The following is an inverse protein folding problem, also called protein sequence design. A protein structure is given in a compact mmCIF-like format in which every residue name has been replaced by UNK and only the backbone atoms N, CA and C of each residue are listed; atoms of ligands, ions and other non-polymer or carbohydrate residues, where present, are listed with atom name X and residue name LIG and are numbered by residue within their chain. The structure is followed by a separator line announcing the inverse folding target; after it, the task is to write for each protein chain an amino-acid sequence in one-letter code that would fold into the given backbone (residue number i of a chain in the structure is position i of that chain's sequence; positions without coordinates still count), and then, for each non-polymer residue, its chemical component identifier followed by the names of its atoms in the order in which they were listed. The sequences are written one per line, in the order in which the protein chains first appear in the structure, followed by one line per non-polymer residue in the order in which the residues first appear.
data_IF_907703083831
#
_entry.id   IF_907703083831
#
_cell.length_a   1.000
_cell.length_b   1.000
_cell.length_c   1.000
_cell.angle_alpha   90.00
_cell.angle_beta   90.00
_cell.angle_gamma   90.00
#
_symmetry.space_group_name_H-M   'P 1'
#
loop_
_entity.id
_entity.type
_entity.pdbx_description
1 polymer ?
#
# COMPACT_ATOMS: atom_id res chain seq x y z
N UNK A 1 5.77 -20.28 57.63
CA UNK A 1 4.29 -19.68 57.13
C UNK A 1 4.33 -18.44 56.08
N UNK A 2 5.52 -17.47 56.23
CA UNK A 2 5.94 -16.71 54.79
C UNK A 2 5.55 -16.60 53.46
N UNK A 3 6.73 -18.10 53.14
CA UNK A 3 6.60 -18.52 52.17
C UNK A 3 5.34 -18.55 51.14
N UNK A 4 4.38 -19.58 51.88
CA UNK A 4 3.02 -20.12 51.42
C UNK A 4 1.90 -18.48 51.11
N UNK A 5 2.35 -17.57 52.12
CA UNK A 5 1.81 -16.37 51.80
C UNK A 5 2.59 -15.47 50.37
N UNK A 6 3.51 -15.55 49.90
CA UNK A 6 4.12 -15.29 48.78
C UNK A 6 3.78 -15.71 47.76
N UNK A 7 3.32 -17.37 47.55
CA UNK A 7 3.23 -18.24 46.48
C UNK A 7 1.59 -17.85 46.23
N UNK A 8 0.78 -17.63 47.03
CA UNK A 8 -0.65 -17.12 47.12
C UNK A 8 -0.87 -16.03 46.68
N UNK A 9 0.03 -14.87 47.07
CA UNK A 9 -0.01 -13.65 46.48
C UNK A 9 0.40 -13.58 44.72
N UNK A 10 1.46 -14.67 44.32
CA UNK A 10 2.11 -14.50 43.02
C UNK A 10 0.71 -15.15 42.47
N UNK A 11 -0.04 -15.94 43.06
CA UNK A 11 -1.14 -17.20 42.42
C UNK A 11 -1.70 -16.14 41.80
N UNK A 12 -2.36 -14.75 42.56
CA UNK A 12 -3.69 -13.91 42.53
C UNK A 12 -3.05 -13.23 41.42
N UNK A 13 -1.86 -13.06 40.83
CA UNK A 13 -1.22 -12.20 40.50
C UNK A 13 -1.33 -12.62 38.81
N UNK A 14 -1.02 -14.18 38.94
CA UNK A 14 -0.71 -14.59 38.00
C UNK A 14 -2.63 -14.99 37.02
N UNK A 15 -3.58 -14.84 37.67
CA UNK A 15 -4.84 -15.36 37.50
C UNK A 15 -5.45 -14.06 36.87
N UNK A 16 -5.05 -12.75 37.48
CA UNK A 16 -5.23 -11.59 37.36
C UNK A 16 -4.83 -10.99 35.76
N UNK A 17 -3.60 -11.10 36.26
CA UNK A 17 -2.86 -10.91 34.41
C UNK A 17 -3.22 -11.74 33.62
N UNK A 18 -3.49 -13.26 33.99
CA UNK A 18 -4.52 -14.20 32.76
C UNK A 18 -6.34 -13.71 32.20
N UNK A 19 -6.68 -13.16 33.37
CA UNK A 19 -7.90 -12.43 33.19
C UNK A 19 -7.95 -11.01 32.15
N UNK A 20 -6.60 -10.71 32.73
CA UNK A 20 -6.67 -8.96 32.04
C UNK A 20 -6.28 -9.31 30.36
N UNK A 21 -5.58 -10.30 30.13
CA UNK A 21 -5.20 -10.53 28.90
C UNK A 21 -6.04 -11.64 28.57
N UNK A 22 -7.47 -11.41 28.24
CA UNK A 22 -8.62 -12.10 27.79
C UNK A 22 -8.69 -11.23 26.21
N UNK A 23 -7.39 -10.86 26.17
CA UNK A 23 -7.46 -10.77 23.74
C UNK A 23 -8.72 -11.90 23.70
N UNK A 24 -9.65 -11.42 23.25
CA UNK A 24 -10.51 -11.92 22.35
C UNK A 24 -10.03 -13.09 21.65
N UNK A 25 -10.66 -14.49 22.33
CA UNK A 25 -9.72 -15.32 21.11
C UNK A 25 -10.37 -15.90 20.04
N UNK A 26 -11.67 -15.33 20.06
CA UNK A 26 -12.53 -14.95 19.14
C UNK A 26 -11.82 -14.68 18.05
N UNK A 27 -11.67 -12.83 18.49
CA UNK A 27 -10.76 -12.42 17.06
C UNK A 27 -9.51 -12.85 17.06
N UNK A 28 -8.48 -13.77 17.53
CA UNK A 28 -7.88 -14.10 17.41
C UNK A 28 -7.18 -15.51 16.20
N UNK A 29 -8.61 -15.83 16.46
CA UNK A 29 -8.89 -17.17 16.04
C UNK A 29 -9.73 -17.03 14.44
N UNK A 30 -10.53 -15.69 14.25
CA UNK A 30 -10.77 -15.07 12.92
C UNK A 30 -9.84 -14.57 12.49
N UNK A 31 -8.72 -13.72 12.42
CA UNK A 31 -7.98 -13.01 12.44
C UNK A 31 -7.05 -14.51 11.66
N UNK A 32 -6.48 -15.34 12.34
CA UNK A 32 -5.52 -16.67 12.16
C UNK A 32 -6.54 -17.43 11.15
N UNK A 33 -7.82 -17.74 11.11
CA UNK A 33 -8.63 -18.20 9.49
C UNK A 33 -8.51 -17.67 8.48
N UNK A 34 -8.82 -15.95 8.85
CA UNK A 34 -8.88 -15.66 7.25
C UNK A 34 -7.16 -14.78 7.19
N UNK A 35 -6.05 -15.58 8.28
CA UNK A 35 -4.95 -15.22 7.29
C UNK A 35 -4.81 -16.81 6.35
N UNK A 36 -5.26 -18.06 7.50
CA UNK A 36 -5.00 -19.44 6.50
C UNK A 36 -6.20 -19.57 5.50
N UNK A 37 -6.93 -18.71 5.16
CA UNK A 37 -8.03 -18.39 4.23
C UNK A 37 -7.09 -18.06 2.96
N UNK A 38 -6.47 -16.86 3.38
CA UNK A 38 -5.96 -16.00 2.29
C UNK A 38 -4.12 -16.66 2.08
N UNK A 39 -3.55 -17.42 3.08
CA UNK A 39 -3.02 -18.37 2.33
C UNK A 39 -3.37 -19.40 1.56
N UNK A 40 -4.68 -20.36 1.52
CA UNK A 40 -5.19 -21.12 1.28
C UNK A 40 -5.17 -20.55 -0.10
N UNK A 41 -5.25 -19.32 -1.01
CA UNK A 41 -5.50 -18.89 -1.98
C UNK A 41 -4.36 -19.61 -2.82
N UNK A 42 -4.42 -20.76 -3.73
CA UNK A 42 -3.49 -21.70 -4.30
C UNK A 42 -2.63 -21.11 -5.09
N UNK A 43 -3.52 -20.42 -6.05
CA UNK A 43 -2.51 -19.03 -6.93
C UNK A 43 -1.38 -18.82 -5.99
N UNK A 44 -1.32 -17.94 -4.83
CA UNK A 44 -0.39 -17.12 -4.54
C UNK A 44 0.26 -17.91 -3.85
N UNK A 45 0.07 -19.50 -3.13
CA UNK A 45 0.82 -20.22 -2.22
C UNK A 45 1.75 -21.13 -4.07
N UNK A 46 0.88 -20.75 -5.09
CA UNK A 46 1.95 -21.55 -6.21
C UNK A 46 2.61 -20.49 -6.44
N UNK A 47 2.65 -18.69 -6.40
CA UNK A 47 3.53 -17.67 -6.04
C UNK A 47 4.87 -17.57 -5.38
N UNK A 48 4.50 -18.39 -3.84
CA UNK A 48 5.24 -18.11 -2.69
C UNK A 48 6.22 -19.49 -3.14
N UNK A 49 6.02 -20.18 -3.09
CA UNK A 49 6.29 -21.56 -3.49
C UNK A 49 7.12 -21.89 -4.63
N UNK A 50 7.04 -20.81 -5.92
CA UNK A 50 6.93 -21.19 -7.25
C UNK A 50 8.49 -21.33 -7.52
N UNK A 51 8.92 -21.27 -6.50
CA UNK A 51 10.75 -21.64 -6.73
C UNK A 51 11.11 -23.27 -5.72
N UNK A 52 10.54 -23.99 -6.59
CA UNK A 52 10.89 -25.68 -6.15
C UNK A 52 11.39 -26.36 -7.25
N UNK A 53 12.31 -25.43 -8.21
CA UNK A 53 13.39 -26.01 -9.11
C UNK A 53 14.58 -25.96 -8.52
N UNK A 54 14.77 -24.97 -8.10
CA UNK A 54 16.29 -24.49 -7.36
C UNK A 54 17.15 -25.62 -6.89
N UNK A 55 16.52 -27.13 -6.12
CA UNK A 55 16.57 -28.20 -5.81
C UNK A 55 16.63 -29.48 -6.22
N UNK A 56 16.64 -29.48 -7.34
CA UNK A 56 17.05 -30.19 -8.13
C UNK A 56 18.71 -31.07 -8.65
N UNK A 57 19.60 -31.25 -7.88
CA UNK A 57 20.55 -31.39 -8.43
C UNK A 57 20.88 -31.67 -9.97
N UNK A 58 20.72 -30.25 -10.31
CA UNK A 58 21.48 -30.12 -11.97
C UNK A 58 22.38 -31.27 -12.23
N UNK A 59 21.92 -32.53 -12.95
CA UNK A 59 22.17 -33.82 -13.64
C UNK A 59 23.26 -32.99 -14.85
N UNK A 60 24.58 -32.22 -14.26
CA UNK A 60 25.33 -31.83 -15.32
C UNK A 60 25.76 -33.23 -16.38
N UNK A 61 25.16 -33.64 -16.99
CA UNK A 61 25.92 -34.25 -18.43
C UNK A 61 26.66 -33.63 -19.25
N UNK A 62 28.12 -33.66 -18.35
CA UNK A 62 29.00 -33.02 -19.00
C UNK A 62 29.31 -34.40 -19.78
N UNK A 63 29.15 -34.15 -21.09
CA UNK A 63 29.24 -34.68 -22.57
C UNK A 63 30.70 -33.82 -22.31
N UNK A 64 31.69 -34.84 -22.39
CA UNK A 64 33.15 -34.26 -22.41
C UNK A 64 33.42 -35.00 -23.83
N UNK A 65 33.28 -34.17 -25.40
CA UNK A 65 32.97 -34.26 -26.38
C UNK A 65 34.29 -33.14 -26.78
N UNK A 66 35.34 -33.31 -26.71
CA UNK A 66 36.61 -32.20 -27.34
C UNK A 66 36.26 -31.34 -28.34
N UNK A 67 35.10 -31.76 -29.15
CA UNK A 67 34.81 -31.34 -30.36
C UNK A 67 33.52 -29.92 -30.05
N UNK A 68 32.96 -30.39 -29.06
CA UNK A 68 31.92 -29.09 -28.40
C UNK A 68 32.65 -27.59 -27.69
N UNK A 69 33.81 -27.61 -27.22
CA UNK A 69 34.09 -26.54 -26.84
C UNK A 69 34.08 -25.36 -27.39
N UNK A 70 33.84 -25.10 -28.70
CA UNK A 70 33.37 -24.52 -29.66
C UNK A 70 32.10 -23.45 -29.84
N UNK A 71 31.10 -24.74 -29.68
CA UNK A 71 29.80 -24.68 -29.55
C UNK A 71 29.30 -24.05 -28.09
N UNK A 72 30.22 -24.39 -26.78
CA UNK A 72 29.70 -24.35 -25.42
C UNK A 72 30.16 -22.55 -25.22
N UNK A 73 31.10 -21.96 -26.13
CA UNK A 73 31.38 -20.29 -26.05
C UNK A 73 30.30 -19.05 -25.98
N UNK A 74 28.92 -19.55 -26.15
CA UNK A 74 28.07 -18.79 -25.74
C UNK A 74 26.61 -19.34 -25.46
N UNK A 75 26.53 -20.72 -24.57
CA UNK A 75 25.34 -20.86 -24.29
C UNK A 75 25.23 -19.71 -23.19
N UNK A 76 23.70 -20.19 -22.96
CA UNK A 76 22.80 -19.78 -21.99
C UNK A 76 23.66 -19.13 -20.69
N UNK A 77 24.03 -20.31 -20.04
CA UNK A 77 25.36 -19.76 -19.35
C UNK A 77 26.73 -18.96 -18.99
N UNK A 78 26.95 -18.19 -20.93
CA UNK A 78 28.15 -17.38 -20.30
C UNK A 78 28.48 -16.75 -21.56
N UNK A 79 28.98 -15.24 -21.04
CA UNK A 79 28.66 -14.03 -22.04
C UNK A 79 29.99 -14.09 -22.78
N UNK A 80 29.99 -13.76 -23.58
CA UNK A 80 31.61 -13.60 -24.71
C UNK A 80 31.81 -11.97 -24.99
N UNK A 81 32.60 -12.26 -24.43
CA UNK A 81 33.28 -10.41 -24.34
C UNK A 81 33.55 -10.46 -26.03
N UNK A 82 33.14 -9.33 -26.75
CA UNK A 82 33.16 -9.11 -28.20
C UNK A 82 34.59 -8.08 -28.53
N UNK A 83 33.89 -6.95 -27.68
CA UNK A 83 34.99 -6.20 -28.11
C UNK A 83 34.85 -4.85 -26.94
N UNK A 84 35.30 -3.72 -26.95
CA UNK A 84 34.92 -2.01 -26.38
C UNK A 84 33.95 -1.67 -27.14
N UNK A 85 33.24 -0.66 -26.79
CA UNK A 85 32.32 0.08 -27.53
C UNK A 85 33.41 1.34 -27.77
N UNK A 86 32.70 1.58 -29.25
CA UNK A 86 33.40 2.64 -29.46
C UNK A 86 32.76 4.47 -28.75
N UNK A 87 33.73 5.02 -28.61
CA UNK A 87 33.71 6.11 -27.72
C UNK A 87 32.72 7.17 -28.45
N UNK A 88 32.03 7.10 -29.17
CA UNK A 88 31.24 7.82 -29.98
C UNK A 88 29.78 7.36 -30.14
N UNK A 89 29.53 5.88 -29.60
CA UNK A 89 28.12 5.16 -29.69
C UNK A 89 27.20 5.89 -29.05
N UNK A 90 26.24 6.18 -29.87
CA UNK A 90 24.84 6.78 -28.95
C UNK A 90 23.91 5.55 -28.89
N UNK A 91 22.63 5.93 -28.10
CA UNK A 91 21.66 4.80 -27.77
C UNK A 91 21.20 4.40 -29.06
N UNK A 92 20.66 5.46 -30.26
CA UNK A 92 20.24 5.25 -31.36
C UNK A 92 21.07 4.57 -32.64
N UNK A 93 22.60 4.40 -32.28
CA UNK A 93 23.19 3.86 -32.82
C UNK A 93 23.26 2.23 -32.81
N UNK A 94 23.42 1.75 -31.08
CA UNK A 94 23.19 0.78 -30.97
C UNK A 94 21.47 0.65 -31.59
N UNK A 95 20.75 0.77 -31.66
CA UNK A 95 19.50 0.01 -32.20
C UNK A 95 20.00 -0.01 -33.62
N UNK A 96 20.12 0.33 -34.42
CA UNK A 96 20.93 0.05 -35.83
C UNK A 96 21.44 -0.34 -36.46
N UNK A 97 22.88 -0.74 -35.49
CA UNK A 97 23.61 -1.60 -35.61
C UNK A 97 23.28 -3.20 -35.11
N UNK A 98 22.33 -3.47 -34.26
CA UNK A 98 21.95 -4.55 -33.55
C UNK A 98 21.91 -5.42 -34.50
N UNK A 99 21.08 -5.69 -35.69
CA UNK A 99 21.59 -6.88 -36.52
C UNK A 99 22.77 -7.25 -36.72
N UNK A 100 23.65 -5.57 -37.29
CA UNK A 100 25.45 -6.66 -37.45
C UNK A 100 25.92 -7.30 -36.06
N UNK A 101 25.76 -6.91 -35.04
CA UNK A 101 26.27 -7.47 -33.74
C UNK A 101 25.74 -8.43 -33.83
N UNK A 102 24.37 -8.87 -33.58
CA UNK A 102 24.13 -9.98 -33.92
C UNK A 102 24.63 -10.94 -34.67
N UNK A 103 24.92 -10.49 -36.13
CA UNK A 103 25.23 -11.57 -36.42
C UNK A 103 26.96 -11.94 -36.71
N UNK A 104 27.44 -11.22 -35.82
CA UNK A 104 29.18 -11.21 -35.36
C UNK A 104 28.92 -12.16 -34.40
N UNK A 105 27.89 -11.56 -33.47
CA UNK A 105 27.70 -12.97 -32.25
C UNK A 105 27.70 -14.66 -32.91
N UNK A 106 26.50 -14.78 -33.41
CA UNK A 106 26.24 -15.75 -34.78
C UNK A 106 27.24 -16.62 -35.31
N UNK A 107 28.09 -15.66 -36.23
CA UNK A 107 29.48 -16.36 -36.61
C UNK A 107 30.38 -16.86 -35.22
N UNK A 108 30.84 -16.12 -34.84
CA UNK A 108 31.49 -16.48 -33.48
C UNK A 108 31.05 -17.48 -32.38
N UNK A 109 30.08 -17.38 -32.23
CA UNK A 109 28.78 -18.59 -31.32
C UNK A 109 28.77 -19.83 -32.04
N UNK A 110 29.07 -20.09 -33.63
CA UNK A 110 28.27 -20.80 -34.27
C UNK A 110 26.98 -21.32 -33.95
N UNK A 111 26.03 -19.94 -33.73
CA UNK A 111 24.55 -20.50 -33.17
C UNK A 111 23.51 -19.22 -33.25
N UNK A 112 22.57 -19.55 -34.41
CA UNK A 112 21.53 -19.14 -34.77
C UNK A 112 20.78 -18.10 -33.90
N UNK A 113 20.74 -18.66 -32.47
CA UNK A 113 19.93 -17.42 -31.41
C UNK A 113 20.74 -16.70 -30.85
N UNK A 114 22.36 -16.84 -30.83
CA UNK A 114 23.16 -16.15 -30.57
C UNK A 114 23.10 -14.21 -30.80
N UNK A 115 22.68 -13.72 -29.38
CA UNK A 115 22.48 -12.02 -29.34
C UNK A 115 23.66 -11.49 -28.76
N UNK A 116 23.58 -9.89 -29.49
CA UNK A 116 24.60 -9.23 -28.93
C UNK A 116 23.82 -8.16 -27.62
N UNK A 117 24.48 -8.11 -26.65
CA UNK A 117 24.38 -7.02 -25.58
C UNK A 117 24.79 -5.99 -25.50
N UNK A 118 24.93 -4.74 -25.85
CA UNK A 118 25.61 -4.09 -25.91
C UNK A 118 25.35 -2.73 -24.61
N UNK A 119 26.40 -3.01 -23.57
CA UNK A 119 26.33 -1.86 -22.25
C UNK A 119 27.20 -0.55 -22.79
N UNK A 120 27.08 0.46 -22.64
CA UNK A 120 27.96 1.97 -22.62
C UNK A 120 28.03 2.26 -21.75
N UNK A 121 27.34 1.73 -20.59
CA UNK A 121 27.27 2.82 -19.19
C UNK A 121 26.81 2.24 -18.12
N UNK A 122 27.63 1.48 -17.47
CA UNK A 122 27.65 0.53 -16.24
C UNK A 122 26.65 0.90 -15.39
N UNK A 123 26.78 2.21 -15.13
CA UNK A 123 26.00 2.79 -13.87
C UNK A 123 24.35 2.51 -14.00
N UNK A 124 23.92 2.62 -15.43
CA UNK A 124 23.10 2.52 -15.91
C UNK A 124 22.26 1.53 -16.73
N UNK A 125 23.27 0.41 -17.18
CA UNK A 125 22.80 -0.73 -17.83
C UNK A 125 23.61 -1.73 -16.77
N UNK A 126 22.68 -2.32 -15.85
CA UNK A 126 23.46 -3.30 -14.97
C UNK A 126 23.20 -4.44 -15.17
N UNK A 127 23.93 -5.49 -15.61
CA UNK A 127 23.45 -7.10 -16.54
C UNK A 127 24.54 -7.73 -15.58
N UNK A 128 24.21 -8.85 -14.98
CA UNK A 128 24.86 -10.07 -14.26
C UNK A 128 24.56 -11.12 -14.63
N UNK A 129 25.17 -11.98 -14.71
CA UNK A 129 25.68 -13.38 -15.28
C UNK A 129 26.43 -14.33 -14.74
N UNK A 130 25.75 -14.89 -13.73
CA UNK A 130 26.68 -15.86 -12.88
C UNK A 130 26.81 -15.30 -11.35
N UNK A 131 26.29 -14.22 -11.34
CA UNK A 131 26.74 -13.38 -9.96
C UNK A 131 27.93 -12.65 -10.37
N UNK A 132 28.14 -12.00 -11.66
CA UNK A 132 28.99 -11.49 -12.26
C UNK A 132 28.53 -10.33 -12.83
N UNK A 133 28.80 -9.16 -12.70
CA UNK A 133 28.65 -7.97 -12.95
C UNK A 133 29.30 -7.78 -14.55
N UNK A 134 28.51 -7.36 -15.67
CA UNK A 134 29.34 -7.04 -16.94
C UNK A 134 29.44 -6.00 -17.08
N UNK A 135 31.02 -5.85 -17.34
CA UNK A 135 31.66 -4.06 -17.66
C UNK A 135 31.40 -4.09 -19.29
N UNK A 136 31.19 -2.40 -19.19
CA UNK A 136 31.26 -1.93 -20.25
C UNK A 136 31.51 -2.53 -21.60
N UNK A 137 30.96 -2.80 -22.95
CA UNK A 137 31.60 -3.60 -23.84
C UNK A 137 30.16 -3.62 -24.82
N UNK A 138 30.72 -4.80 -26.07
CA UNK A 138 29.54 -5.46 -26.65
C UNK A 138 29.87 -6.88 -26.07
N UNK A 139 28.60 -7.79 -25.66
CA UNK A 139 28.59 -8.87 -25.17
C UNK A 139 27.94 -10.02 -26.39
N UNK A 140 28.15 -11.19 -26.52
CA UNK A 140 27.43 -12.59 -26.77
C UNK A 140 26.53 -13.40 -26.16
N UNK A 141 25.35 -13.02 -25.83
CA UNK A 141 24.47 -13.64 -24.91
C UNK A 141 23.36 -14.71 -25.66
N UNK A 142 23.17 -15.73 -25.30
CA UNK A 142 22.16 -16.00 -25.70
C UNK A 142 20.81 -15.71 -26.44
N UNK A 143 20.08 -14.66 -25.16
CA UNK A 143 19.04 -13.96 -25.42
C UNK A 143 19.42 -12.37 -24.82
N UNK A 144 18.63 -11.62 -25.21
CA UNK A 144 19.05 -10.35 -24.71
C UNK A 144 17.77 -10.23 -23.74
N UNK A 145 18.25 -9.21 -22.49
CA UNK A 145 17.25 -9.48 -21.25
C UNK A 145 16.33 -8.27 -22.17
N UNK A 146 15.05 -8.38 -21.99
CA UNK A 146 13.66 -7.57 -21.66
C UNK A 146 13.17 -6.58 -20.78
N UNK A 147 14.61 -6.11 -20.11
CA UNK A 147 14.24 -5.61 -18.83
C UNK A 147 14.45 -4.10 -19.14
N UNK A 148 13.53 -3.29 -18.48
CA UNK A 148 14.18 -1.66 -18.68
C UNK A 148 15.23 -1.68 -17.61
N UNK A 149 16.36 -1.44 -18.20
CA UNK A 149 17.21 -1.32 -17.27
C UNK A 149 17.92 -0.27 -16.88
N UNK A 150 16.97 1.05 -17.26
CA UNK A 150 16.74 2.27 -16.51
C UNK A 150 17.06 2.45 -15.16
N UNK A 151 15.61 1.36 -14.98
CA UNK A 151 14.27 1.09 -13.75
C UNK A 151 14.97 -0.30 -12.85
N UNK A 152 15.51 -1.03 -13.65
CA UNK A 152 15.46 -2.88 -13.42
C UNK A 152 17.45 -3.26 -13.49
N UNK A 153 17.90 -4.17 -13.36
CA UNK A 153 19.13 -4.81 -13.54
C UNK A 153 18.18 -6.13 -13.65
N UNK A 154 19.34 -6.84 -14.78
CA UNK A 154 18.81 -8.02 -15.33
C UNK A 154 20.00 -8.95 -14.29
N UNK A 155 19.56 -10.17 -14.11
CA UNK A 155 20.35 -11.35 -14.07
C UNK A 155 20.12 -12.35 -14.87
N UNK A 156 20.91 -12.53 -15.51
CA UNK A 156 20.69 -13.92 -16.11
C UNK A 156 21.30 -15.07 -15.19
N UNK A 157 20.47 -15.94 -15.11
CA UNK A 157 21.21 -17.56 -14.16
C UNK A 157 22.07 -18.32 -15.06
N UNK A 158 22.59 -19.29 -14.39
CA UNK A 158 23.13 -20.60 -14.88
C UNK A 158 22.42 -21.11 -15.86
N UNK A 159 21.30 -21.17 -15.91
CA UNK A 159 20.13 -22.00 -16.57
C UNK A 159 19.97 -21.42 -18.06
N UNK A 160 19.96 -19.70 -17.95
CA UNK A 160 20.03 -19.06 -19.18
C UNK A 160 18.64 -17.53 -18.69
N UNK A 161 18.25 -18.48 -17.64
CA UNK A 161 16.62 -17.76 -17.25
C UNK A 161 17.49 -16.48 -16.84
N UNK A 162 16.26 -15.55 -17.87
CA UNK A 162 16.22 -13.97 -17.89
C UNK A 162 15.54 -13.22 -16.58
N UNK A 163 15.85 -12.50 -15.37
CA UNK A 163 15.41 -12.03 -14.25
C UNK A 163 15.17 -10.56 -14.12
N UNK A 164 14.56 -9.44 -14.05
CA UNK A 164 14.48 -8.28 -13.82
C UNK A 164 14.26 -8.30 -12.61
N UNK A 165 15.28 -7.20 -12.07
CA UNK A 165 14.95 -6.94 -10.33
C UNK A 165 15.01 -5.37 -10.46
N UNK A 166 14.44 -5.08 -10.00
CA UNK A 166 13.65 -3.64 -9.74
C UNK A 166 15.19 -2.48 -8.59
N UNK A 167 15.73 -1.86 -9.63
CA UNK A 167 16.46 -1.21 -8.61
C UNK A 167 16.44 -0.31 -7.31
N UNK A 168 14.32 -0.14 -8.00
CA UNK A 168 13.77 1.00 -6.98
C UNK A 168 12.45 0.49 -6.31
N UNK A 169 12.57 -1.03 -5.63
CA UNK A 169 11.31 -1.54 -5.83
C UNK A 169 9.65 -1.00 -5.08
N UNK A 170 10.41 0.23 -4.80
CA UNK A 170 9.20 1.22 -3.87
C UNK A 170 8.64 2.06 -4.90
N UNK A 171 9.02 1.91 -6.36
CA UNK A 171 8.82 3.00 -7.08
C UNK A 171 7.89 2.30 -8.57
N UNK A 172 9.22 1.35 -8.68
CA UNK A 172 9.05 0.29 -10.12
C UNK A 172 8.91 -1.55 -10.20
N UNK A 173 8.21 -1.74 -11.11
CA UNK A 173 7.79 -3.29 -10.88
C UNK A 173 7.46 -3.94 -12.32
N UNK A 174 6.81 -5.07 -12.13
CA UNK A 174 6.28 -5.82 -13.43
C UNK A 174 7.83 -6.32 -13.36
N UNK A 175 7.19 -7.46 -14.40
CA UNK A 175 8.11 -8.42 -15.08
C UNK A 175 9.34 -7.86 -15.76
N UNK A 176 9.19 -6.61 -16.55
CA UNK A 176 10.07 -6.15 -17.33
C UNK A 176 10.63 -4.67 -16.67
N UNK A 177 10.16 -4.37 -15.31
CA UNK A 177 10.31 -2.96 -14.82
C UNK A 177 9.61 -1.56 -15.19
N UNK A 178 9.02 -1.82 -16.09
CA UNK A 178 8.44 -0.77 -16.97
C UNK A 178 6.91 0.03 -16.59
N UNK A 179 6.73 -0.58 -14.91
CA UNK A 179 5.71 -0.48 -14.40
C UNK A 179 5.70 0.07 -13.28
N UNK A 180 5.01 1.52 -12.84
CA UNK A 180 5.21 2.30 -12.00
C UNK A 180 4.38 1.53 -10.98
N UNK A 181 4.64 0.96 -10.15
CA UNK A 181 4.04 0.66 -8.51
C UNK A 181 3.60 1.56 -7.09
N UNK A 182 4.67 2.86 -7.51
CA UNK A 182 4.34 3.39 -6.48
C UNK A 182 2.94 4.07 -6.20
N UNK A 183 2.75 4.79 -4.78
CA UNK A 183 1.52 5.58 -5.34
C UNK A 183 0.38 4.76 -4.97
N UNK A 184 0.47 3.02 -5.12
CA UNK A 184 -0.43 1.99 -4.48
C UNK A 184 0.14 1.54 -3.24
N UNK A 185 -0.74 0.45 -3.05
CA UNK A 185 -0.02 -0.48 -1.96
C UNK A 185 -1.10 -1.84 -2.10
N UNK A 186 -0.83 -2.56 -1.14
CA UNK A 186 -1.94 -3.89 -1.55
C UNK A 186 -3.28 -3.57 -1.11
N UNK A 187 -3.43 -2.74 0.27
CA UNK A 187 -4.66 -2.31 0.61
C UNK A 187 -5.35 -1.50 0.00
N UNK A 188 -4.59 -0.21 -0.52
CA UNK A 188 -5.19 0.72 -1.66
C UNK A 188 -4.43 0.74 -2.91
N UNK A 189 -5.39 0.28 -3.85
CA UNK A 189 -5.02 0.47 -5.49
C UNK A 189 -6.10 1.09 -6.00
N UNK A 190 -5.78 2.38 -6.95
CA UNK A 190 -6.36 3.58 -7.28
C UNK A 190 -5.32 3.49 -8.90
N UNK A 191 -6.32 3.05 -10.02
CA UNK A 191 -6.04 3.66 -11.40
C UNK A 191 -5.48 5.38 -11.10
N UNK A 192 -6.28 6.04 -10.39
CA UNK A 192 -5.96 7.89 -10.41
C UNK A 192 -4.48 7.94 -10.06
N UNK A 193 -4.59 7.18 -9.15
CA UNK A 193 -2.88 7.42 -8.30
C UNK A 193 -1.63 7.80 -9.47
N UNK A 194 -1.06 8.63 -9.04
CA UNK A 194 0.13 9.11 -10.31
C UNK A 194 1.48 9.32 -9.57
N UNK A 195 2.41 8.30 -9.95
CA UNK A 195 3.88 9.23 -9.64
C UNK A 195 4.21 10.27 -10.36
N UNK A 196 4.35 11.40 -10.18
CA UNK A 196 4.61 12.80 -10.67
C UNK A 196 6.31 13.03 -10.13
N UNK A 197 7.28 13.53 -11.21
CA UNK A 197 8.37 14.03 -11.42
C UNK A 197 8.63 15.34 -10.76
N UNK A 198 9.43 15.73 -10.14
CA UNK A 198 8.91 17.07 -9.37
C UNK A 198 10.04 18.10 -10.48
N UNK A 199 10.76 17.34 -11.43
CA UNK A 199 11.66 18.28 -12.25
C UNK A 199 10.99 18.59 -13.31
N UNK A 200 9.95 17.81 -13.97
CA UNK A 200 8.69 17.89 -15.26
C UNK A 200 7.65 18.27 -14.97
N UNK A 201 7.38 18.30 -13.52
CA UNK A 201 5.90 18.09 -13.43
C UNK A 201 4.86 17.33 -13.94
N UNK A 202 5.17 16.54 -14.22
CA UNK A 202 4.62 15.54 -15.08
C UNK A 202 4.41 13.94 -14.28
N UNK A 203 3.83 13.32 -15.10
CA UNK A 203 3.68 11.66 -14.83
C UNK A 203 4.67 11.27 -14.75
N UNK A 204 5.61 9.98 -14.13
CA UNK A 204 6.70 9.41 -14.87
C UNK A 204 6.39 8.09 -15.65
N UNK A 205 7.28 8.50 -16.53
CA UNK A 205 7.56 7.57 -17.54
C UNK A 205 8.35 6.55 -17.58
N UNK A 206 8.41 5.23 -17.00
CA UNK A 206 9.31 4.62 -16.65
C UNK A 206 10.60 3.96 -17.74
N UNK A 207 10.17 4.51 -19.04
CA UNK A 207 11.03 4.76 -20.38
C UNK A 207 11.74 5.55 -19.58
N UNK A 208 11.70 6.85 -20.09
CA UNK A 208 12.48 8.30 -19.83
C UNK A 208 12.68 8.25 -18.84
N UNK A 209 12.28 7.91 -17.63
CA UNK A 209 12.73 8.92 -16.05
C UNK A 209 14.33 8.88 -16.42
N UNK A 210 14.44 9.79 -15.76
CA UNK A 210 15.94 9.53 -14.82
C UNK A 210 16.00 9.97 -13.50
N UNK A 211 16.52 9.45 -12.47
CA UNK A 211 16.62 8.64 -11.29
C UNK A 211 18.05 9.15 -10.73
N UNK A 212 18.34 10.00 -10.21
CA UNK A 212 19.64 10.82 -9.67
C UNK A 212 19.62 10.32 -8.09
N UNK A 213 20.66 8.55 -8.12
CA UNK A 213 21.04 8.16 -7.14
C UNK A 213 21.57 8.81 -6.02
N UNK A 214 22.21 10.42 -6.19
CA UNK A 214 22.38 10.95 -4.87
C UNK A 214 21.46 11.77 -4.04
N UNK A 215 20.37 11.89 -5.17
CA UNK A 215 19.27 12.34 -4.18
C UNK A 215 17.95 11.59 -3.27
N UNK A 216 17.54 12.34 -2.22
CA UNK A 216 16.02 11.39 -1.95
C UNK A 216 15.10 11.00 -2.98
N UNK A 217 14.65 10.21 -2.97
CA UNK A 217 13.81 9.81 -4.04
C UNK A 217 12.46 10.66 -3.41
N UNK A 218 12.24 10.96 -2.11
CA UNK A 218 10.80 12.08 -1.94
C UNK A 218 11.34 13.50 -2.51
N UNK A 219 12.45 13.54 -2.76
CA UNK A 219 13.15 15.47 -3.55
C UNK A 219 12.50 14.97 -5.01
N UNK A 220 12.33 13.83 -5.50
CA UNK A 220 12.42 13.85 -6.63
C UNK A 220 11.30 13.55 -7.48
N UNK A 221 10.19 12.70 -6.80
CA UNK A 221 8.87 12.27 -6.87
C UNK A 221 8.12 13.08 -6.18
N UNK A 222 6.68 13.02 -6.43
CA UNK A 222 5.90 13.08 -5.28
C UNK A 222 4.51 12.25 -5.39
N UNK A 223 3.61 11.52 -4.88
CA UNK A 223 2.54 10.91 -5.08
C UNK A 223 1.30 11.93 -5.26
N UNK A 224 0.72 11.74 -6.45
CA UNK A 224 -0.78 12.54 -6.75
C UNK A 224 -1.59 11.19 -6.26
N UNK A 225 -2.75 11.28 -5.14
CA UNK A 225 -3.50 10.35 -4.63
C UNK A 225 -4.50 10.46 -5.58
N UNK A 226 -5.28 9.99 -5.98
CA UNK A 226 -6.93 9.70 -6.19
C UNK A 226 -7.82 9.98 -4.90
N UNK A 227 -9.23 9.17 -5.36
CA UNK A 227 -10.54 9.45 -4.09
C UNK A 227 -10.31 7.54 -3.58
N UNK A 228 -10.68 7.66 -2.32
CA UNK A 228 -11.08 6.16 -2.14
C UNK A 228 -12.84 5.86 -1.99
N UNK A 229 -13.00 4.93 -1.77
CA UNK A 229 -14.71 4.30 -2.33
C UNK A 229 -15.82 5.30 -1.26
N UNK A 230 -15.20 5.89 -0.43
CA UNK A 230 -15.97 7.33 0.16
C UNK A 230 -16.36 8.67 -0.73
N UNK A 231 -15.13 8.95 -1.98
CA UNK A 231 -14.57 9.79 -2.37
C UNK A 231 -14.02 10.65 -1.42
N UNK A 232 -13.60 10.50 -0.81
CA UNK A 232 -12.06 11.22 -0.16
C UNK A 232 -11.27 11.50 -0.83
N UNK A 233 -9.77 12.25 -1.03
CA UNK A 233 -8.92 11.86 -1.23
C UNK A 233 -7.87 10.94 -0.09
N UNK A 234 -6.82 9.80 -0.70
CA UNK A 234 -5.85 9.78 0.23
C UNK A 234 -4.70 10.57 0.26
N UNK A 235 -4.43 10.61 1.79
CA UNK A 235 -3.26 10.74 2.30
C UNK A 235 -1.99 10.48 1.55
N UNK A 236 -0.58 10.73 1.70
CA UNK A 236 0.66 10.41 1.85
C UNK A 236 0.37 9.01 3.37
N UNK A 237 1.16 8.46 3.19
CA UNK A 237 1.40 7.83 4.32
C UNK A 237 2.44 8.08 5.07
N UNK A 238 2.72 8.50 6.61
CA UNK A 238 3.55 8.80 7.45
C UNK A 238 4.76 8.38 7.43
N UNK A 239 4.89 7.15 7.14
CA UNK A 239 6.66 6.19 6.88
C UNK A 239 6.71 6.13 5.48
N UNK A 240 5.91 6.53 4.70
CA UNK A 240 6.40 5.83 3.71
C UNK A 240 5.34 7.07 2.55
N UNK A 241 5.95 8.03 2.27
CA UNK A 241 5.49 8.74 1.45
C UNK A 241 4.81 8.71 -0.21
N UNK A 242 5.08 7.29 -0.84
CA UNK A 242 5.22 6.69 -2.01
C UNK A 242 4.17 5.66 -1.86
N UNK A 243 3.51 5.96 -0.20
CA UNK A 243 1.91 4.53 -0.42
C UNK A 243 0.70 5.46 0.43
N UNK A 244 -0.36 5.42 -0.12
CA UNK A 244 -1.38 5.92 -0.34
C UNK A 244 -2.14 5.69 1.47
N UNK A 245 -2.63 6.35 1.65
CA UNK A 245 -3.38 5.87 3.12
C UNK A 245 -4.82 6.99 3.45
N UNK A 246 -5.10 6.14 4.17
CA UNK A 246 -6.86 6.72 4.22
C UNK A 246 -6.75 7.77 5.22
N UNK A 247 -6.80 8.91 4.82
CA UNK A 247 -7.34 9.87 6.38
C UNK A 247 -7.77 9.46 7.21
N UNK A 248 -7.02 9.19 8.82
CA UNK A 248 -8.09 8.92 9.87
C UNK A 248 -8.69 9.79 10.42
N UNK A 249 -8.68 11.00 9.73
CA UNK A 249 -9.49 12.19 10.14
C UNK A 249 -11.08 12.45 9.19
N UNK A 250 -10.75 11.99 8.22
CA UNK A 250 -11.96 11.92 7.74
C UNK A 250 -13.09 10.50 7.51
N UNK A 251 -12.45 9.52 8.04
CA UNK A 251 -13.21 8.39 7.70
C UNK A 251 -14.80 8.04 7.52
N UNK A 252 -15.21 8.93 8.70
CA UNK A 252 -16.97 9.58 8.77
C UNK A 252 -17.28 10.67 7.68
N UNK A 253 -16.21 11.03 6.64
CA UNK A 253 -17.02 11.69 5.87
C UNK A 253 -16.87 11.53 4.67
N UNK A 254 -18.21 12.21 3.79
CA UNK A 254 -17.89 12.01 2.20
C UNK A 254 -17.74 13.05 1.60
N UNK A 255 -16.97 12.25 0.28
CA UNK A 255 -16.69 13.53 -0.72
C UNK A 255 -15.70 14.62 -0.62
N UNK A 256 -14.93 14.26 0.50
CA UNK A 256 -14.19 15.86 1.43
C UNK A 256 -13.13 16.05 -0.07
N UNK A 257 -13.15 17.62 0.14
CA UNK A 257 -12.00 17.81 -0.99
C UNK A 257 -10.89 17.92 0.18
N UNK A 258 -9.62 18.06 -1.26
CA UNK A 258 -8.31 18.13 -1.32
C UNK A 258 -8.00 18.73 0.02
N UNK A 259 -8.54 19.54 0.54
CA UNK A 259 -7.98 20.14 1.93
C UNK A 259 -8.26 19.49 3.20
N UNK A 260 -8.88 18.10 2.98
CA UNK A 260 -9.21 17.41 4.10
C UNK A 260 -7.92 16.52 4.44
N UNK A 261 -6.75 16.53 3.37
CA UNK A 261 -5.75 16.17 3.38
C UNK A 261 -4.69 16.73 4.57
N UNK A 262 -4.93 17.95 4.83
CA UNK A 262 -4.38 18.50 5.85
C UNK A 262 -4.73 18.60 7.58
N UNK A 263 -5.89 17.76 7.56
CA UNK A 263 -6.60 17.78 8.85
C UNK A 263 -6.04 16.69 9.41
N UNK A 264 -5.01 16.15 8.83
CA UNK A 264 -4.67 14.72 9.71
C UNK A 264 -2.82 15.35 9.85
N UNK A 265 -2.77 15.72 11.30
CA UNK A 265 -1.06 15.94 11.53
C UNK A 265 -0.15 14.42 11.59
N UNK A 266 0.50 13.99 10.73
CA UNK A 266 1.11 12.89 10.68
C UNK A 266 1.81 12.49 12.00
N UNK A 267 3.16 13.59 12.22
CA UNK A 267 3.82 13.79 13.33
C UNK A 267 2.63 13.74 15.30
N UNK A 268 1.94 13.65 15.23
CA UNK A 268 1.16 14.13 16.84
C UNK A 268 -0.19 12.87 16.29
N UNK A 269 -0.23 12.97 15.07
CA UNK A 269 -1.54 11.87 14.77
C UNK A 269 -2.78 12.59 15.62
N UNK A 270 -3.27 13.79 15.64
CA UNK A 270 -3.83 14.44 15.98
C UNK A 270 -4.93 15.30 14.54
N UNK A 271 -6.16 15.57 14.71
CA UNK A 271 -6.82 16.22 13.52
C UNK A 271 -7.22 17.16 14.15
N UNK A 272 -7.17 18.20 12.95
CA UNK A 272 -7.84 19.20 12.74
C UNK A 272 -8.89 19.13 12.03
N UNK A 273 -9.87 19.20 13.32
CA UNK A 273 -11.06 19.52 12.22
C UNK A 273 -11.68 20.82 11.58
N UNK A 274 -11.30 21.75 12.33
CA UNK A 274 -11.03 23.14 11.39
C UNK A 274 -11.10 23.53 10.36
N UNK A 275 -10.21 23.01 9.56
CA UNK A 275 -9.62 23.91 8.43
C UNK A 275 -10.39 23.55 7.14
N UNK A 276 -11.49 22.44 7.02
CA UNK A 276 -12.45 22.59 5.81
C UNK A 276 -13.50 24.04 6.18
N UNK A 277 -13.26 25.25 6.03
CA UNK A 277 -13.50 26.33 5.98
C UNK A 277 -14.81 26.42 5.53
N UNK A 278 -15.38 25.59 4.47
CA UNK A 278 -17.08 25.75 4.53
C UNK A 278 -17.83 24.65 5.21
N UNK A 279 -17.29 23.98 5.89
CA UNK A 279 -17.96 22.83 6.65
C UNK A 279 -17.43 23.02 8.41
N UNK A 280 -18.20 23.45 9.20
CA UNK A 280 -18.41 23.39 10.68
C UNK A 280 -18.10 21.57 11.27
N UNK A 281 -16.43 21.10 10.94
CA UNK A 281 -16.73 19.75 11.48
C UNK A 281 -15.29 19.67 12.96
N UNK A 282 -16.03 19.12 14.05
CA UNK A 282 -15.79 19.25 14.57
C UNK A 282 -14.52 17.57 15.22
N UNK A 283 -14.20 17.21 16.17
CA UNK A 283 -13.47 16.31 16.65
C UNK A 283 -14.73 15.43 17.29
N UNK A 284 -15.32 14.43 16.81
CA UNK A 284 -16.41 13.22 17.37
C UNK A 284 -15.98 13.38 19.01
N UNK A 285 -14.85 13.50 19.74
CA UNK A 285 -15.06 13.31 21.42
C UNK A 285 -14.27 14.83 21.60
N UNK A 286 -14.59 16.24 21.94
CA UNK A 286 -14.22 17.70 22.29
C UNK A 286 -12.43 17.34 22.99
N UNK A 287 -12.92 16.22 23.92
CA UNK A 287 -11.26 16.24 24.85
C UNK A 287 -10.16 15.34 23.82
N UNK A 288 -10.83 14.94 22.80
CA UNK A 288 -9.72 14.10 22.00
C UNK A 288 -9.65 14.44 20.91
N UNK A 289 -8.52 15.49 20.44
CA UNK A 289 -7.74 15.51 19.43
C UNK A 289 -7.61 14.44 18.27
N UNK A 290 -6.94 13.32 18.77
CA UNK A 290 -6.85 12.31 17.50
C UNK A 290 -8.59 11.21 17.25
N UNK A 291 -9.23 12.20 17.90
CA UNK A 291 -10.70 11.61 17.26
C UNK A 291 -11.13 11.84 15.82
N UNK A 292 -11.33 11.06 15.12
CA UNK A 292 -12.29 11.31 13.39
C UNK A 292 -13.23 12.73 13.53
N UNK A 293 -13.06 13.30 12.67
CA UNK A 293 -13.98 14.63 12.57
C UNK A 293 -15.14 14.11 11.85
N UNK A 294 -16.17 14.60 12.64
CA UNK A 294 -17.68 14.63 11.99
C UNK A 294 -18.70 15.92 12.00
N UNK A 295 -19.62 15.66 11.13
CA UNK A 295 -20.46 17.11 11.24
C UNK A 295 -21.37 17.00 12.29
N UNK A 296 -21.53 15.56 12.91
CA UNK A 296 -22.61 15.01 13.55
C UNK A 296 -22.24 15.04 15.43
N UNK A 297 -22.45 15.87 16.10
CA UNK A 297 -21.87 15.78 17.66
C UNK A 297 -23.09 15.59 18.45
N UNK A 298 -23.26 14.75 19.46
CA UNK A 298 -24.03 14.24 20.43
C UNK A 298 -23.94 15.63 21.54
N UNK A 299 -24.84 16.45 21.96
CA UNK A 299 -24.57 17.32 23.01
C UNK A 299 -25.68 17.45 24.14
N UNK A 300 -24.54 16.99 25.43
CA UNK A 300 -25.39 17.07 26.72
C UNK A 300 -25.66 18.79 27.14
N UNK A 301 -27.10 18.82 26.73
CA UNK A 301 -27.28 20.16 27.67
C UNK A 301 -28.07 20.03 28.74
N UNK A 302 -26.52 20.50 29.94
CA UNK A 302 -26.87 19.84 31.64
C UNK A 302 -28.30 21.42 32.17
N UNK A 303 -28.21 21.73 31.80
CA UNK A 303 -28.81 22.83 32.19
C UNK A 303 -30.69 22.98 31.43
N UNK A 304 -30.91 21.97 30.33
CA UNK A 304 -32.44 21.61 29.95
C UNK A 304 -32.56 20.17 29.96
N UNK A 305 -31.88 19.34 30.61
CA UNK A 305 -31.90 17.92 30.30
C UNK A 305 -32.18 17.26 29.28
N UNK A 306 -31.11 17.96 28.13
CA UNK A 306 -31.80 17.43 27.09
C UNK A 306 -30.84 16.94 26.63
N UNK A 307 -30.95 15.72 25.85
CA UNK A 307 -29.58 14.84 24.85
C UNK A 307 -29.70 14.94 23.95
N UNK A 308 -29.17 16.01 22.83
CA UNK A 308 -28.90 15.93 21.36
C UNK A 308 -28.68 14.92 21.15
N UNK A 309 -28.72 14.32 20.11
CA UNK A 309 -28.15 13.19 19.42
C UNK A 309 -28.12 13.84 17.71
N UNK A 310 -26.68 13.82 17.39
CA UNK A 310 -27.10 14.43 15.52
C UNK A 310 -26.65 12.68 15.05
N UNK A 311 -27.55 12.39 14.45
CA UNK A 311 -27.22 11.55 13.58
C UNK A 311 -26.83 11.70 11.86
N UNK A 312 -26.28 10.83 11.32
CA UNK A 312 -25.82 11.05 10.15
C UNK A 312 -27.27 10.42 9.31
N UNK A 313 -27.89 11.09 8.12
CA UNK A 313 -28.84 11.15 7.38
C UNK A 313 -28.70 10.87 5.98
N UNK A 314 -29.24 10.06 5.39
CA UNK A 314 -28.89 9.73 3.83
C UNK A 314 -30.44 10.95 3.10
N UNK A 315 -30.20 10.99 1.72
CA UNK A 315 -31.30 12.14 0.76
C UNK A 315 -31.40 11.06 -0.49
N UNK A 316 -32.32 11.32 -1.47
CA UNK A 316 -32.62 10.59 -2.41
C UNK A 316 -31.22 10.39 -3.29
N UNK A 317 -30.48 11.41 -3.33
CA UNK A 317 -28.87 11.48 -4.17
C UNK A 317 -27.91 11.01 -4.02
N UNK A 318 -27.97 10.38 -2.51
CA UNK A 318 -26.68 9.22 -1.72
C UNK A 318 -26.87 8.09 -2.88
N UNK A 319 -25.76 7.58 -2.55
CA UNK A 319 -25.88 5.74 -2.78
C UNK A 319 -26.52 5.02 -2.08
N UNK A 320 -27.22 4.25 -2.72
CA UNK A 320 -28.31 3.19 -2.09
C UNK A 320 -27.60 2.45 -1.09
N UNK A 321 -26.25 2.29 -1.31
CA UNK A 321 -25.74 1.75 0.32
C UNK A 321 -25.90 2.79 1.64
N UNK A 322 -25.76 3.74 1.58
CA UNK A 322 -26.16 4.31 2.87
C UNK A 322 -27.71 4.68 3.17
N UNK A 323 -28.71 4.43 2.09
CA UNK A 323 -30.09 4.01 2.56
C UNK A 323 -30.55 2.92 3.26
N UNK A 324 -29.27 1.71 3.76
CA UNK A 324 -29.59 0.74 4.01
C UNK A 324 -29.38 1.08 6.24
N UNK A 325 -28.52 2.18 5.91
CA UNK A 325 -27.79 2.42 7.25
C UNK A 325 -27.45 3.47 7.83
N UNK A 326 -28.78 4.66 7.23
CA UNK A 326 -28.85 5.77 7.34
C UNK A 326 -30.35 6.74 7.42
N UNK A 327 -30.74 7.28 8.74
CA UNK A 327 -32.03 7.43 8.34
C UNK A 327 -32.63 8.67 7.39
N UNK A 328 -33.18 8.65 6.76
CA UNK A 328 -33.78 9.98 6.07
C UNK A 328 -33.10 11.05 6.14
N UNK A 329 -32.64 12.08 5.51
CA UNK A 329 -32.70 13.73 6.07
C UNK A 329 -34.13 14.58 6.51
N UNK A 330 -34.39 15.31 7.51
CA UNK A 330 -35.28 15.99 7.32
C UNK A 330 -34.87 16.72 5.79
N UNK A 331 -36.63 17.41 5.92
CA UNK A 331 -36.76 18.36 4.71
C UNK A 331 -35.65 19.63 4.64
N UNK A 332 -35.83 20.15 5.69
CA UNK A 332 -34.90 21.35 5.72
C UNK A 332 -33.48 21.58 5.71
N UNK A 333 -33.14 20.05 6.16
CA UNK A 333 -31.69 19.78 5.82
C UNK A 333 -31.05 19.17 4.44
N UNK A 334 -31.64 19.48 3.50
CA UNK A 334 -31.64 18.88 2.05
C UNK A 334 -30.35 19.22 1.15
N UNK A 335 -30.13 20.81 1.39
CA UNK A 335 -29.40 21.54 0.52
C UNK A 335 -27.89 21.51 0.80
N UNK A 336 -27.56 20.83 1.66
CA UNK A 336 -26.07 21.18 1.59
C UNK A 336 -25.16 19.64 1.33
N UNK A 337 -24.15 19.85 0.82
CA UNK A 337 -23.69 18.52 0.03
C UNK A 337 -22.66 17.47 0.71
N UNK A 338 -22.36 18.40 2.19
CA UNK A 338 -21.41 17.66 2.87
C UNK A 338 -22.58 17.18 4.20
N UNK A 339 -21.80 15.94 4.60
CA UNK A 339 -22.26 15.19 6.39
C UNK A 339 -23.57 15.74 6.79
N UNK A 340 -24.78 15.66 6.58
CA UNK A 340 -25.80 15.87 6.71
C UNK A 340 -26.51 15.27 7.99
N UNK A 341 -26.48 15.82 9.18
CA UNK A 341 -26.90 15.78 10.44
C UNK A 341 -28.05 16.42 11.03
N UNK A 342 -29.21 15.42 11.32
CA UNK A 342 -30.19 15.33 11.76
C UNK A 342 -30.40 15.37 13.29
N UNK A 343 -30.78 16.40 13.60
CA UNK A 343 -30.76 16.22 15.66
C UNK A 343 -31.94 16.00 16.02
N UNK A 344 -32.25 14.67 16.74
CA UNK A 344 -32.56 14.34 17.67
C UNK A 344 -32.56 14.80 18.84
N UNK A 345 -33.55 15.41 19.68
CA UNK A 345 -33.79 15.69 20.93
C UNK A 345 -34.25 15.02 21.78
N UNK A 346 -33.41 14.27 22.56
CA UNK A 346 -34.35 13.55 23.74
C UNK A 346 -34.54 14.22 25.01
N UNK A 347 -35.56 14.75 25.88
CA UNK A 347 -35.69 15.18 26.86
C UNK A 347 -36.00 14.11 28.02
N UNK A 348 -35.07 14.17 29.02
CA UNK A 348 -34.63 13.38 30.14
C UNK A 348 -35.41 13.63 31.13
N UNK A 349 -36.33 13.12 31.23
CA UNK A 349 -37.35 13.09 32.78
C UNK A 349 -36.66 12.50 34.01
N UNK A 350 -36.61 13.22 35.10
CA UNK A 350 -36.09 12.66 36.36
C UNK A 350 -36.73 12.03 36.56
N UNK A 351 -36.41 10.53 37.33
CA UNK A 351 -37.43 9.49 38.17
C UNK A 351 -38.24 10.16 39.16
N UNK A 352 -39.43 10.69 38.77
CA UNK A 352 -39.51 10.73 40.31
C UNK A 352 -39.69 9.47 41.33
N UNK A 353 -38.82 9.26 42.06
CA UNK A 353 -39.06 8.49 43.37
C UNK A 353 -40.02 8.49 44.31
N UNK A 354 -41.49 7.32 43.91
CA UNK A 354 -41.96 7.75 44.82
C UNK A 354 -42.12 6.58 45.77
N UNK A 355 -42.03 7.31 46.93
CA UNK A 355 -41.96 6.35 48.17
C UNK A 355 -43.37 5.84 48.45
N UNK A 356 -43.79 4.77 48.37
CA UNK A 356 -45.25 4.07 49.08
C UNK A 356 -45.17 5.05 50.19
N UNK A 357 -46.19 4.40 50.89
CA UNK A 357 -46.90 4.91 52.18
C UNK A 357 -46.13 3.59 53.50
N UNK A 358 -45.73 2.53 52.75
CA UNK A 358 -44.55 1.69 53.62
C UNK A 358 -43.07 1.88 53.68
N UNK A 359 -42.88 2.91 53.10
CA UNK A 359 -41.68 3.23 52.96
C UNK A 359 -40.87 2.06 51.81
N UNK A 360 -41.70 1.37 50.73
CA UNK A 360 -40.44 0.59 49.83
C UNK A 360 -40.30 1.72 48.62
N UNK A 361 -39.12 1.43 48.19
CA UNK A 361 -38.51 2.39 46.96
C UNK A 361 -39.33 1.05 45.72
N UNK A 362 -40.48 2.31 45.10
CA UNK A 362 -40.73 1.36 43.90
C UNK A 362 -39.84 2.05 42.66
N UNK A 363 -38.69 1.34 42.15
CA UNK A 363 -38.88 1.79 40.83
C UNK A 363 -39.40 1.44 39.67
N UNK A 364 -39.92 2.67 38.79
CA UNK A 364 -40.31 2.44 37.66
C UNK A 364 -39.38 3.04 36.86
N UNK A 365 -39.25 2.03 35.68
CA UNK A 365 -38.70 2.11 34.61
C UNK A 365 -38.95 3.51 33.22
N UNK A 366 -38.54 4.50 33.94
CA UNK A 366 -38.60 6.14 32.45
C UNK A 366 -39.16 5.71 31.17
N UNK A 367 -39.82 6.12 30.63
CA UNK A 367 -40.07 6.37 29.48
C UNK A 367 -39.33 7.30 28.85
N UNK A 368 -38.56 7.17 28.08
CA UNK A 368 -37.82 7.89 26.76
C UNK A 368 -38.70 8.30 26.08
N UNK A 369 -39.47 9.82 26.33
CA UNK A 369 -40.02 10.85 25.09
C UNK A 369 -39.42 11.10 23.90
N UNK A 370 -39.09 10.72 22.42
CA UNK A 370 -38.60 11.25 21.59
C UNK A 370 -39.61 12.07 20.90
N UNK A 371 -39.15 14.01 21.12
CA UNK A 371 -40.65 15.08 20.82
C UNK A 371 -39.86 14.71 19.54
N UNK A 372 -40.55 14.67 18.28
CA UNK A 372 -39.59 14.26 16.59
C UNK A 372 -40.17 15.54 16.28
#
# INVERSE_FOLDING_TARGET
MYIIKIIAVFSIFIILYCSALRISTSEYYEYYNDLKERVKNKQLAQLMNGQLMDNLPNINLFVNNHHDSDLMKCTSTNALFLRDVPDNLTEADVVTNNHSYDSQCQKICKSGSAKALVITDVEKQEVYMNNTRLNPGIWCVGDRPQCNLRTTYAVITASGDIVCRSKFPDLFGGPTGDKVIACNNHQYYNRNNKLIDNRTGQPVDPKTVYIDKNKPMSEQFTCEFGRDDYGNYYIKHPLNPFHPFRNPCAVKLTNTDLKASDMFNPETGECDCTKLGSIELRNALADNKRSTCTGCRNEFQADVKMLQIESECFNMNDPAVDARHKLPCFPDKIKSNFVRCDLIKLGMQPMEKFVDSRNKLIEFEGQIRADA
#
